data_IF_536896740158
#
_entry.id   IF_536896740158
#
_cell.length_a   1.000
_cell.length_b   1.000
_cell.length_c   1.000
_cell.angle_alpha   90.00
_cell.angle_beta   90.00
_cell.angle_gamma   90.00
#
_symmetry.space_group_name_H-M   'P 1'
#
loop_
_entity.id
_entity.type
_entity.pdbx_description
1 polymer ?
#
# COMPACT_ATOMS: atom_id res chain seq x y z
N UNK A 1 26.46 -18.56 8.45
CA UNK A 1 26.71 -16.87 9.30
C UNK A 1 25.98 -16.33 7.60
N UNK A 2 25.02 -15.64 7.70
CA UNK A 2 24.45 -14.70 6.91
C UNK A 2 25.39 -13.93 6.71
N UNK A 3 26.34 -13.67 5.28
CA UNK A 3 26.96 -12.25 5.13
C UNK A 3 26.11 -11.50 4.82
N UNK A 4 26.77 -9.80 4.91
CA UNK A 4 26.21 -8.41 4.97
C UNK A 4 25.46 -8.32 3.82
N UNK A 5 24.11 -7.64 3.75
CA UNK A 5 23.50 -6.93 3.35
C UNK A 5 23.97 -5.84 2.92
N UNK A 6 24.82 -5.36 1.69
CA UNK A 6 24.62 -3.88 1.88
C UNK A 6 23.94 -2.31 1.91
N UNK A 7 23.30 -2.15 3.00
CA UNK A 7 22.75 -0.66 3.49
C UNK A 7 23.58 0.16 2.77
N UNK A 8 23.28 1.04 1.87
CA UNK A 8 23.20 2.21 1.35
C UNK A 8 22.28 3.14 1.93
N UNK A 9 22.50 3.55 2.86
CA UNK A 9 22.20 4.69 3.58
C UNK A 9 22.08 6.28 2.96
N UNK A 10 21.03 6.54 2.17
CA UNK A 10 20.99 8.16 2.00
C UNK A 10 19.59 8.17 2.84
N UNK A 11 20.14 8.62 4.31
CA UNK A 11 18.59 9.64 4.98
C UNK A 11 18.48 10.83 4.82
N UNK A 12 18.48 11.46 3.72
CA UNK A 12 18.52 12.76 3.94
C UNK A 12 17.33 13.52 2.90
N UNK A 13 16.18 12.39 2.40
CA UNK A 13 15.32 12.93 1.70
C UNK A 13 13.75 12.05 1.91
N UNK A 14 13.71 12.48 3.05
CA UNK A 14 12.48 11.13 4.20
C UNK A 14 11.11 11.80 3.62
N UNK A 15 11.36 13.14 3.27
CA UNK A 15 9.79 14.17 3.06
C UNK A 15 9.82 13.55 1.54
N UNK A 16 10.28 13.87 0.52
CA UNK A 16 10.05 13.15 -0.48
C UNK A 16 9.26 11.60 -0.88
N UNK A 17 10.02 11.03 0.03
CA UNK A 17 9.39 9.26 0.17
C UNK A 17 8.56 9.04 0.95
N UNK A 18 7.41 10.07 1.72
CA UNK A 18 6.27 9.92 2.09
C UNK A 18 5.23 9.22 1.42
N UNK A 19 4.47 8.20 1.41
CA UNK A 19 3.86 7.20 0.81
C UNK A 19 2.26 7.11 1.76
N UNK A 20 1.16 6.82 1.01
CA UNK A 20 0.21 6.30 1.71
C UNK A 20 0.10 4.82 1.12
N UNK A 21 -0.51 3.78 2.02
CA UNK A 21 -0.80 2.63 1.45
C UNK A 21 -2.63 2.47 1.85
N UNK A 22 -3.31 1.64 0.36
CA UNK A 22 -4.46 1.61 0.61
C UNK A 22 -4.61 0.33 0.65
N UNK A 23 -5.05 -0.78 1.54
CA UNK A 23 -5.32 -1.89 1.72
C UNK A 23 -6.76 -2.33 1.18
N UNK A 24 -7.13 -2.83 0.21
CA UNK A 24 -8.20 -3.14 -0.75
C UNK A 24 -8.50 -4.52 0.17
N UNK A 25 -9.31 -4.82 -0.05
CA UNK A 25 -9.84 -6.55 -0.10
C UNK A 25 -10.30 -6.76 -1.46
N UNK A 26 -10.06 -7.86 -1.11
CA UNK A 26 -9.89 -8.74 -2.85
C UNK A 26 -9.01 -9.09 -3.48
N UNK A 27 -8.70 -9.45 -4.77
CA UNK A 27 -7.77 -9.69 -5.58
C UNK A 27 -7.91 -8.98 -7.12
N UNK A 28 -6.91 -8.32 -7.06
CA UNK A 28 -7.10 -6.98 -8.00
C UNK A 28 -5.55 -7.48 -9.26
N UNK A 29 -5.99 -7.69 -10.66
CA UNK A 29 -4.88 -8.12 -11.44
C UNK A 29 -4.78 -6.82 -11.80
N UNK A 30 -5.40 -5.85 -12.37
CA UNK A 30 -5.31 -4.38 -12.11
C UNK A 30 -5.43 -3.62 -11.50
N UNK A 31 -4.58 -2.26 -11.12
CA UNK A 31 -4.80 -1.28 -9.83
C UNK A 31 -5.35 -0.10 -10.35
N UNK A 32 -5.81 -0.44 -11.22
CA UNK A 32 -6.52 0.74 -11.84
C UNK A 32 -8.30 0.57 -11.68
N UNK A 33 -8.96 -1.05 -11.51
CA UNK A 33 -10.05 -1.48 -11.47
C UNK A 33 -10.14 -1.16 -9.78
N UNK A 34 -9.03 -1.58 -8.79
CA UNK A 34 -9.09 -1.51 -7.63
C UNK A 34 -9.38 -0.20 -7.09
N UNK A 35 -8.75 0.81 -8.10
CA UNK A 35 -8.87 2.28 -7.87
C UNK A 35 -10.21 2.76 -8.11
N UNK A 36 -11.24 2.38 -8.91
CA UNK A 36 -12.25 2.49 -9.40
C UNK A 36 -13.66 1.96 -8.59
N UNK A 37 -13.14 1.12 -7.73
CA UNK A 37 -14.01 0.47 -6.69
C UNK A 37 -14.30 0.94 -5.61
N UNK A 38 -13.28 1.91 -4.94
CA UNK A 38 -12.92 2.83 -4.11
C UNK A 38 -13.32 3.98 -4.60
N UNK A 39 -14.09 4.50 -5.81
CA UNK A 39 -14.71 5.58 -6.25
C UNK A 39 -13.86 6.33 -7.04
N UNK A 40 -12.73 6.09 -7.31
CA UNK A 40 -11.71 6.37 -8.35
C UNK A 40 -10.42 7.34 -7.42
N UNK A 41 -9.54 8.03 -8.23
CA UNK A 41 -8.97 8.96 -7.75
C UNK A 41 -9.22 9.63 -6.31
N UNK A 42 -9.96 10.72 -7.12
CA UNK A 42 -10.61 12.00 -6.96
C UNK A 42 -11.78 11.41 -5.16
N UNK A 43 -11.99 10.28 -4.81
CA UNK A 43 -12.64 9.72 -3.65
C UNK A 43 -10.88 9.25 -2.52
N UNK A 44 -10.20 8.42 -3.21
CA UNK A 44 -9.04 8.83 -2.34
C UNK A 44 -8.44 10.18 -2.20
N UNK A 45 -8.08 11.33 -2.84
CA UNK A 45 -7.58 12.37 -2.47
C UNK A 45 -8.34 12.93 -1.72
N UNK A 46 -9.83 13.09 -1.36
CA UNK A 46 -10.87 13.85 -1.11
C UNK A 46 -10.67 12.57 0.59
N UNK A 47 -10.37 11.58 0.60
CA UNK A 47 -9.89 10.67 1.88
C UNK A 47 -9.28 11.39 2.32
N UNK A 48 -7.88 11.38 1.84
CA UNK A 48 -6.35 12.11 2.51
C UNK A 48 -6.46 13.43 3.17
N UNK A 49 -7.30 14.59 2.30
CA UNK A 49 -6.99 15.68 2.75
C UNK A 49 -8.19 15.97 3.50
N UNK A 50 -9.21 15.35 3.47
CA UNK A 50 -10.45 15.79 4.36
C UNK A 50 -10.33 15.07 5.87
N UNK A 51 -9.36 13.51 5.26
CA UNK A 51 -9.53 12.81 6.97
C UNK A 51 -10.89 12.19 6.90
N UNK A 52 -11.90 11.73 5.18
CA UNK A 52 -13.10 11.26 5.42
C UNK A 52 -12.75 9.44 5.24
N UNK A 53 -13.16 8.64 5.50
CA UNK A 53 -13.26 7.55 5.59
C UNK A 53 -14.00 6.91 3.36
N UNK A 54 -13.29 6.00 3.19
CA UNK A 54 -13.19 5.66 1.52
C UNK A 54 -14.68 4.82 2.20
N UNK A 55 -15.68 4.49 1.00
CA UNK A 55 -16.50 3.30 0.87
C UNK A 55 -15.92 2.31 -0.60
N UNK A 56 -15.93 1.07 0.17
CA UNK A 56 -15.77 -0.05 -0.87
C UNK A 56 -16.77 -0.77 -1.08
N UNK A 57 -17.28 -1.19 -2.29
CA UNK A 57 -18.20 -2.07 -2.53
C UNK A 57 -18.15 -3.82 -3.06
N UNK A 58 -18.30 -4.72 -2.83
CA UNK A 58 -17.77 -6.02 -2.99
C UNK A 58 -18.45 -6.58 -4.51
N UNK A 59 -20.08 -5.98 -4.31
CA UNK A 59 -20.57 -5.88 -5.79
C UNK A 59 -21.20 -4.90 -5.96
N UNK A 60 -20.95 -3.97 -6.91
CA UNK A 60 -21.27 -2.89 -7.41
C UNK A 60 -22.82 -2.63 -7.64
N UNK A 61 -23.16 -3.92 -8.46
CA UNK A 61 -24.64 -4.08 -9.39
C UNK A 61 -25.30 -4.77 -8.58
N UNK A 62 -25.21 -5.24 -6.90
CA UNK A 62 -26.13 -5.72 -5.92
C UNK A 62 -26.69 -4.25 -5.14
N UNK A 63 -28.16 -4.34 -5.60
CA UNK A 63 -28.52 -3.42 -4.43
C UNK A 63 -28.81 -4.02 -3.24
N UNK A 64 -28.40 -4.96 -2.80
CA UNK A 64 -28.02 -5.29 -1.37
C UNK A 64 -26.93 -5.43 -0.74
N UNK A 65 -25.56 -5.24 -1.67
CA UNK A 65 -24.76 -4.65 -1.13
C UNK A 65 -24.45 -3.88 -0.28
N UNK A 66 -24.00 -3.88 1.05
CA UNK A 66 -23.55 -2.88 2.03
C UNK A 66 -22.11 -2.71 1.98
N UNK A 67 -21.66 -1.10 1.37
CA UNK A 67 -20.81 -0.51 1.45
C UNK A 67 -20.07 -0.91 3.03
N UNK A 68 -18.76 -1.07 2.85
CA UNK A 68 -17.59 -0.81 3.76
C UNK A 68 -16.56 0.53 3.80
N UNK A 69 -16.33 0.46 5.27
CA UNK A 69 -15.95 1.54 5.40
C UNK A 69 -14.18 1.77 5.74
N UNK A 70 -13.81 2.55 5.19
CA UNK A 70 -12.33 2.50 5.32
C UNK A 70 -12.26 3.31 6.86
N UNK A 71 -10.88 2.88 7.70
CA UNK A 71 -10.12 3.49 8.12
C UNK A 71 -8.75 3.86 8.15
N UNK A 72 -8.37 5.16 8.97
CA UNK A 72 -6.59 5.41 8.37
C UNK A 72 -5.89 5.51 9.74
N UNK A 73 -4.90 4.69 9.46
CA UNK A 73 -4.72 4.15 10.81
C UNK A 73 -3.05 4.52 10.45
N UNK A 74 -2.73 5.50 11.84
CA UNK A 74 -1.23 5.80 11.22
C UNK A 74 -0.13 4.45 11.68
N UNK A 75 0.77 4.52 10.23
CA UNK A 75 1.90 2.90 10.44
C UNK A 75 3.00 3.78 10.12
N UNK A 76 4.32 2.91 10.74
CA UNK A 76 5.52 2.78 9.99
C UNK A 76 6.45 1.63 9.16
N UNK A 77 5.59 1.51 8.39
CA UNK A 77 6.06 0.52 7.00
C UNK A 77 6.77 1.21 6.11
N UNK A 78 7.86 0.66 5.01
CA UNK A 78 8.70 0.70 4.59
C UNK A 78 8.02 -0.04 3.11
N UNK A 79 8.61 0.37 1.79
CA UNK A 79 8.12 0.00 0.69
C UNK A 79 10.09 -0.32 0.70
N UNK A 80 10.05 -1.62 0.30
CA UNK A 80 11.43 -1.79 -0.13
C UNK A 80 11.23 -2.25 -1.52
N UNK A 81 12.52 -1.85 -2.48
CA UNK A 81 12.49 -2.65 -3.63
C UNK A 81 13.78 -3.95 -3.24
N UNK A 82 12.81 -5.14 -3.59
CA UNK A 82 14.43 -6.47 -3.63
C UNK A 82 14.38 -6.46 -4.73
N UNK A 83 15.95 -6.85 -5.15
CA UNK A 83 16.32 -7.32 -6.72
C UNK A 83 17.07 -8.83 -5.67
N UNK A 84 16.92 -9.96 -6.94
CA UNK A 84 17.66 -11.28 -6.48
C UNK A 84 18.32 -11.53 -7.32
N UNK A 85 20.20 -11.91 -7.43
CA UNK A 85 20.55 -12.26 -8.57
C UNK A 85 20.98 -14.02 -8.68
N UNK A 86 20.53 -14.35 -8.90
CA UNK A 86 20.42 -16.02 -9.09
C UNK A 86 21.91 -16.49 -9.48
N UNK A 87 22.49 -16.73 -7.88
CA UNK A 87 23.77 -17.28 -8.82
C UNK A 87 23.60 -19.16 -8.22
N UNK A 88 24.29 -20.45 -8.50
CA UNK A 88 23.78 -21.17 -8.29
C UNK A 88 25.00 -21.62 -7.01
N UNK A 89 25.38 -20.94 -6.54
CA UNK A 89 25.85 -20.70 -5.06
C UNK A 89 25.74 -19.88 -3.55
N UNK A 90 25.53 -18.67 -4.64
CA UNK A 90 25.31 -17.72 -3.28
C UNK A 90 24.14 -16.58 -3.56
N UNK A 91 23.10 -16.30 -3.52
CA UNK A 91 22.24 -15.52 -4.05
C UNK A 91 22.41 -14.24 -3.15
N UNK A 92 22.70 -13.12 -4.24
CA UNK A 92 23.15 -11.62 -4.21
C UNK A 92 21.87 -10.70 -3.89
N UNK A 93 21.67 -10.55 -2.70
CA UNK A 93 20.28 -9.80 -2.48
C UNK A 93 20.75 -8.13 -2.42
N UNK A 94 19.89 -7.62 -3.03
CA UNK A 94 20.22 -6.04 -3.39
C UNK A 94 18.84 -5.72 -2.78
N UNK A 95 18.70 -4.27 -1.84
CA UNK A 95 17.69 -3.90 -0.81
C UNK A 95 17.82 -2.38 -1.27
N UNK A 96 16.60 -2.09 -1.50
CA UNK A 96 16.25 -0.27 -1.83
C UNK A 96 15.53 -0.17 -0.80
N UNK A 97 15.47 1.35 -0.20
CA UNK A 97 14.25 2.15 0.03
C UNK A 97 13.67 2.81 -1.05
N UNK A 98 12.24 2.63 -1.38
CA UNK A 98 11.67 3.12 -2.13
C UNK A 98 10.47 4.12 -1.33
N UNK A 99 9.91 3.97 -0.29
CA UNK A 99 9.25 5.02 0.57
C UNK A 99 8.94 4.27 2.01
N UNK A 100 8.64 5.53 2.67
CA UNK A 100 8.20 5.27 4.02
C UNK A 100 6.41 5.19 3.99
N UNK A 101 5.84 3.99 4.55
CA UNK A 101 4.38 4.31 4.71
C UNK A 101 4.03 5.17 6.09
N UNK A 102 3.63 6.48 6.19
CA UNK A 102 3.29 6.91 6.99
C UNK A 102 1.54 6.36 7.58
N UNK A 103 0.87 6.04 6.48
CA UNK A 103 -0.71 5.91 7.58
C UNK A 103 -1.02 4.91 6.02
N UNK A 104 -1.97 3.86 6.80
CA UNK A 104 -2.29 2.91 6.13
C UNK A 104 -4.19 3.01 6.10
N UNK A 105 -4.72 3.27 4.46
CA UNK A 105 -6.36 2.89 4.77
C UNK A 105 -6.41 1.41 4.47
N UNK A 106 -6.91 0.92 5.48
CA UNK A 106 -7.80 -0.23 5.64
C UNK A 106 -9.43 -0.15 5.63
N UNK A 107 -10.17 -1.42 4.96
CA UNK A 107 -11.28 -1.68 5.09
C UNK A 107 -11.60 -2.26 6.36
N UNK A 108 -12.36 -1.96 7.38
CA UNK A 108 -12.69 -3.01 8.61
C UNK A 108 -13.99 -3.33 8.31
N UNK A 109 -14.03 -4.97 7.82
CA UNK A 109 -15.39 -5.73 7.99
C UNK A 109 -15.78 -6.19 9.13
N UNK A 110 -16.78 -5.93 9.51
CA UNK A 110 -16.99 -5.92 10.83
C UNK A 110 -17.75 -7.53 10.92
N UNK A 111 -17.38 -8.71 11.14
CA UNK A 111 -18.01 -10.53 11.16
C UNK A 111 -18.49 -10.12 12.46
#
# INVERSE_FOLDING_TARGET
>A
MPKLCKFTNYLDDLDEKKRLCLNIPGYFTDPNQAIDMVGGHQAILKSVTQKTPLSFMFRPDDPFSIPVKSESVPCCGLILKIKTKKSDANPEIFVELVGIVKRTIKFCYYL
#
